data_IF_602356097112
#
_entry.id   IF_602356097112
#
_cell.length_a   1.000
_cell.length_b   1.000
_cell.length_c   1.000
_cell.angle_alpha   90.00
_cell.angle_beta   90.00
_cell.angle_gamma   90.00
#
_symmetry.space_group_name_H-M   'P 1'
#
loop_
_entity.id
_entity.type
_entity.pdbx_description
1 polymer ?
#
# COMPACT_ATOMS: atom_id res chain seq x y z
N UNK A 1 5.11 -4.80 -29.24
CA UNK A 1 4.20 -3.60 -28.80
C UNK A 1 4.20 -4.17 -27.35
N UNK A 2 4.80 -4.11 -26.10
CA UNK A 2 4.44 -4.30 -24.81
C UNK A 2 3.48 -3.59 -23.99
N UNK A 3 2.45 -3.47 -24.38
CA UNK A 3 1.03 -2.88 -23.62
C UNK A 3 1.63 -2.51 -22.44
N UNK A 4 2.23 -1.38 -21.87
CA UNK A 4 2.67 -0.77 -20.33
C UNK A 4 1.11 -0.15 -20.22
N UNK A 5 0.49 -0.75 -19.33
CA UNK A 5 -0.95 -0.36 -18.79
C UNK A 5 -0.50 0.89 -18.28
N UNK A 6 -1.52 1.54 -18.75
CA UNK A 6 -1.13 3.71 -18.44
C UNK A 6 -1.97 3.43 -17.17
N UNK A 7 -1.59 3.15 -15.74
CA UNK A 7 -2.39 3.09 -14.43
C UNK A 7 -2.29 4.63 -13.91
N UNK A 8 -2.59 5.23 -14.30
CA UNK A 8 -1.69 7.10 -13.53
C UNK A 8 -2.32 7.28 -12.67
N UNK A 9 -3.21 6.83 -11.87
CA UNK A 9 -4.06 7.23 -10.61
C UNK A 9 -4.97 6.53 -10.05
N UNK A 10 -5.52 5.81 -10.92
CA UNK A 10 -7.11 5.60 -10.53
C UNK A 10 -6.62 4.03 -9.96
N UNK A 11 -5.52 3.09 -9.51
CA UNK A 11 -5.28 2.08 -9.19
C UNK A 11 -4.68 2.28 -7.68
N UNK A 12 -4.42 3.06 -7.39
CA UNK A 12 -3.76 4.26 -5.70
C UNK A 12 -4.86 4.72 -5.23
N UNK A 13 -5.96 5.65 -6.12
CA UNK A 13 -6.73 6.62 -5.75
C UNK A 13 -7.70 4.94 -4.75
N UNK A 14 -8.17 3.90 -5.83
CA UNK A 14 -9.04 2.95 -5.85
C UNK A 14 -8.82 2.35 -4.13
N UNK A 15 -7.13 1.82 -3.99
CA UNK A 15 -6.99 1.39 -2.84
C UNK A 15 -6.50 2.21 -1.58
N UNK A 16 -6.20 3.77 -1.53
CA UNK A 16 -7.21 4.18 -0.91
C UNK A 16 -8.19 4.55 0.06
N UNK A 17 -9.24 4.28 -1.07
CA UNK A 17 -10.84 4.56 -0.84
C UNK A 17 -10.72 3.10 0.08
N UNK A 18 -10.16 2.01 -0.39
CA UNK A 18 -10.59 0.91 0.11
C UNK A 18 -10.08 0.80 1.86
N UNK A 19 -8.84 1.28 1.49
CA UNK A 19 -8.23 0.78 2.95
C UNK A 19 -8.66 1.73 4.25
N UNK A 20 -9.41 3.01 3.41
CA UNK A 20 -9.75 3.75 4.16
C UNK A 20 -10.89 3.35 5.36
N UNK A 21 -11.46 2.84 4.73
CA UNK A 21 -13.05 1.79 4.93
C UNK A 21 -12.66 1.10 6.18
N UNK A 22 -11.43 0.42 6.81
CA UNK A 22 -10.89 -0.49 7.49
C UNK A 22 -10.09 0.76 8.50
N UNK A 23 -9.85 2.02 8.14
CA UNK A 23 -9.24 2.85 9.03
C UNK A 23 -7.56 3.02 8.84
N UNK A 24 -7.14 1.90 7.97
CA UNK A 24 -5.88 1.34 7.18
C UNK A 24 -5.48 3.44 5.98
N UNK A 25 -4.49 4.08 6.89
CA UNK A 25 -3.78 5.10 6.34
C UNK A 25 -2.73 4.72 4.91
N UNK A 26 -2.88 5.64 4.08
CA UNK A 26 -1.58 5.50 2.91
C UNK A 26 -1.44 6.55 2.54
N UNK A 27 -0.09 6.99 2.70
CA UNK A 27 0.39 8.60 2.19
C UNK A 27 1.72 8.27 1.00
N UNK A 28 2.31 8.77 0.00
CA UNK A 28 3.36 9.12 -0.30
C UNK A 28 4.09 10.52 0.26
N UNK A 29 5.45 9.47 0.59
CA UNK A 29 6.83 10.18 0.78
C UNK A 29 8.06 9.94 0.27
N UNK A 30 7.45 9.66 -0.59
CA UNK A 30 8.63 9.73 -1.35
C UNK A 30 9.33 11.05 -2.26
N UNK A 31 10.93 11.48 -3.02
CA UNK A 31 11.50 12.01 -3.10
C UNK A 31 11.02 12.13 -4.48
N UNK A 32 10.86 13.19 -5.39
CA UNK A 32 10.58 12.67 -7.31
C UNK A 32 11.66 12.78 -7.75
N UNK A 33 12.20 11.80 -8.79
CA UNK A 33 13.23 11.06 -8.97
C UNK A 33 14.02 9.93 -8.74
N UNK A 34 13.43 10.00 -7.60
CA UNK A 34 14.07 8.38 -6.40
C UNK A 34 13.30 7.64 -6.37
N UNK A 35 12.29 6.88 -7.01
CA UNK A 35 11.21 6.34 -7.17
C UNK A 35 10.56 6.67 -6.25
N UNK A 36 9.50 5.57 -6.16
CA UNK A 36 7.96 6.00 -5.23
C UNK A 36 8.19 4.85 -3.73
N UNK A 37 8.03 6.11 -2.88
CA UNK A 37 7.76 5.23 -1.61
C UNK A 37 6.75 6.11 -0.96
N UNK A 38 5.99 4.47 0.29
CA UNK A 38 4.12 4.94 0.65
C UNK A 38 5.04 4.91 2.28
N UNK A 39 4.05 5.25 2.72
CA UNK A 39 3.79 4.88 4.40
C UNK A 39 2.50 4.39 4.51
N UNK A 40 2.37 3.24 5.16
CA UNK A 40 0.97 2.67 5.36
C UNK A 40 1.07 2.25 7.04
N UNK A 41 0.14 2.67 7.51
CA UNK A 41 -0.72 3.15 8.94
C UNK A 41 -1.98 1.89 9.25
N UNK A 42 -1.20 0.76 9.95
CA UNK A 42 -2.52 0.14 9.93
C UNK A 42 -2.61 -0.05 11.43
N UNK A 43 -3.81 0.23 11.79
CA UNK A 43 -4.29 0.63 13.13
C UNK A 43 -4.20 -1.30 14.09
N UNK A 44 -4.05 -1.18 15.36
CA UNK A 44 -4.18 -2.52 16.10
C UNK A 44 -5.83 -2.94 16.07
N UNK A 45 -5.90 -4.45 15.55
CA UNK A 45 -6.96 -5.42 15.10
C UNK A 45 -7.51 -5.72 14.01
N UNK A 46 -6.63 -4.29 13.09
CA UNK A 46 -7.35 -4.34 12.01
C UNK A 46 -6.74 -5.75 10.74
N UNK A 47 -5.94 -6.38 11.48
CA UNK A 47 -4.66 -7.30 10.55
C UNK A 47 -5.01 -8.14 11.72
N UNK A 48 -4.84 -9.22 10.90
CA UNK A 48 -3.93 -10.93 11.57
C UNK A 48 -2.50 -11.13 11.19
N UNK A 49 -2.04 -11.18 12.51
CA UNK A 49 -1.00 -11.57 12.75
C UNK A 49 -0.68 -13.15 12.20
N UNK A 50 -0.03 -13.49 11.39
CA UNK A 50 0.42 -15.40 11.37
C UNK A 50 1.48 -15.28 12.23
N UNK A 51 1.65 -15.83 13.46
CA UNK A 51 3.01 -16.15 14.17
C UNK A 51 3.85 -17.09 12.69
N UNK A 52 4.96 -16.67 12.06
CA UNK A 52 5.52 -17.85 11.58
C UNK A 52 6.42 -17.95 12.60
N UNK A 53 6.51 -19.19 13.14
CA UNK A 53 8.15 -19.86 13.87
C UNK A 53 9.01 -20.09 12.31
N UNK A 54 9.82 -19.60 12.36
CA UNK A 54 11.09 -19.54 12.30
C UNK A 54 11.64 -20.90 12.59
N UNK A 55 11.38 -21.99 11.99
CA UNK A 55 12.13 -23.14 12.13
C UNK A 55 13.84 -22.62 11.70
N UNK A 56 14.38 -23.04 12.59
CA UNK A 56 16.19 -22.68 12.68
C UNK A 56 16.07 -24.58 11.90
#
# INVERSE_FOLDING_TARGET
MHQRWNNTGIRLFLAREILSITGILIKEIGVPGRGARFQIRVPQGVYRKKTAEIKF
#
